data_IF_073483553935
#
_entry.id   IF_073483553935
#
_cell.length_a   1.000
_cell.length_b   1.000
_cell.length_c   1.000
_cell.angle_alpha   90.00
_cell.angle_beta   90.00
_cell.angle_gamma   90.00
#
_symmetry.space_group_name_H-M   'P 1'
#
loop_
_entity.id
_entity.type
_entity.pdbx_description
1 polymer ?
#
# COMPACT_ATOMS: atom_id res chain seq x y z
N UNK A 1 8.49 16.73 21.08
CA UNK A 1 8.25 16.97 20.27
C UNK A 1 8.33 16.21 18.75
N UNK A 2 7.47 15.43 17.91
CA UNK A 2 7.27 14.27 16.79
C UNK A 2 7.48 14.62 15.91
N UNK A 3 8.32 14.28 14.62
CA UNK A 3 8.58 14.84 13.65
C UNK A 3 6.89 14.85 12.99
N UNK A 4 6.07 13.90 13.24
CA UNK A 4 4.92 13.82 12.86
C UNK A 4 4.01 15.21 13.06
N UNK A 5 3.91 15.52 13.97
CA UNK A 5 3.25 16.75 14.25
C UNK A 5 4.26 18.45 13.79
N UNK A 6 5.16 18.53 13.54
CA UNK A 6 6.06 19.10 12.95
C UNK A 6 5.99 19.18 11.37
N UNK A 7 5.96 18.22 10.67
CA UNK A 7 5.69 17.98 9.09
C UNK A 7 3.58 18.41 8.90
N UNK A 8 3.05 17.88 9.85
CA UNK A 8 1.79 18.20 9.95
C UNK A 8 1.47 20.13 9.68
N UNK A 9 1.91 20.22 10.80
CA UNK A 9 1.64 22.09 10.68
C UNK A 9 2.47 22.78 9.78
N UNK A 10 3.61 22.07 9.50
CA UNK A 10 4.36 22.83 8.60
C UNK A 10 4.22 23.01 6.63
N UNK A 11 3.86 21.60 6.72
CA UNK A 11 3.67 21.25 5.36
C UNK A 11 2.24 19.72 4.99
N UNK A 12 0.91 20.20 5.71
CA UNK A 12 -0.04 19.29 5.81
C UNK A 12 -0.23 18.46 4.75
N UNK A 13 0.36 18.93 3.19
CA UNK A 13 0.10 18.52 2.08
C UNK A 13 0.72 17.15 2.09
N UNK A 14 2.37 17.34 2.26
CA UNK A 14 2.92 15.83 2.43
C UNK A 14 2.91 15.30 3.34
N UNK A 15 2.42 15.60 4.49
CA UNK A 15 2.12 14.77 5.46
C UNK A 15 0.62 13.87 5.38
N UNK A 16 -0.39 14.42 4.30
CA UNK A 16 -1.74 13.59 3.55
C UNK A 16 -0.66 12.90 3.10
N UNK A 17 0.21 12.78 1.62
CA UNK A 17 0.83 11.96 0.83
C UNK A 17 1.42 10.61 1.60
N UNK A 18 2.23 11.25 2.62
CA UNK A 18 2.75 10.12 3.64
C UNK A 18 1.92 9.23 4.15
N UNK A 19 1.05 10.06 5.02
CA UNK A 19 -0.07 9.04 5.70
C UNK A 19 -0.81 7.88 4.78
N UNK A 20 -1.14 8.50 3.47
CA UNK A 20 -1.82 7.51 2.52
C UNK A 20 -0.92 6.40 2.15
N UNK A 21 0.30 6.89 1.38
CA UNK A 21 1.74 5.67 1.48
C UNK A 21 1.58 4.70 2.36
N UNK A 22 1.75 5.47 3.98
CA UNK A 22 1.50 4.01 4.90
C UNK A 22 0.37 3.48 5.13
N UNK A 23 -1.24 3.72 4.53
CA UNK A 23 -2.18 3.36 4.61
C UNK A 23 -2.23 1.93 3.98
N UNK A 24 -1.43 2.72 1.71
CA UNK A 24 -1.54 1.09 1.53
C UNK A 24 -0.50 0.42 1.41
N UNK A 25 -0.44 -0.59 2.80
CA UNK A 25 0.75 -1.54 2.38
C UNK A 25 -0.14 -2.92 2.34
N UNK A 26 -0.39 -3.12 0.93
CA UNK A 26 -0.19 -4.31 0.40
C UNK A 26 0.49 -5.03 0.62
N UNK A 27 1.49 -5.19 0.61
CA UNK A 27 3.37 -5.54 0.73
C UNK A 27 3.67 -4.89 1.88
N UNK A 28 4.31 -5.57 2.59
CA UNK A 28 5.07 -5.33 3.84
C UNK A 28 6.46 -5.82 3.17
N UNK A 29 7.83 -5.06 3.86
CA UNK A 29 9.11 -5.62 3.75
C UNK A 29 9.19 -7.08 4.86
N UNK A 30 9.79 -7.87 4.44
CA UNK A 30 9.93 -8.99 4.55
C UNK A 30 8.69 -9.79 5.33
N UNK A 31 7.59 -9.61 3.91
CA UNK A 31 6.10 -10.30 3.93
C UNK A 31 7.01 -11.71 3.75
N UNK A 32 6.05 -12.56 3.93
CA UNK A 32 6.19 -14.48 3.60
C UNK A 32 6.16 -14.65 1.87
N UNK A 33 6.83 -15.49 1.07
CA UNK A 33 6.90 -15.54 -0.06
C UNK A 33 5.39 -15.70 -0.73
N UNK A 34 4.64 -16.65 0.27
CA UNK A 34 3.12 -16.89 -0.06
C UNK A 34 2.15 -15.90 -0.48
N UNK A 35 2.54 -14.81 0.33
CA UNK A 35 1.91 -13.18 0.62
C UNK A 35 2.09 -12.61 -0.88
N UNK A 36 3.49 -12.48 -1.15
CA UNK A 36 3.88 -11.99 -2.32
C UNK A 36 3.73 -12.59 -3.56
N UNK A 37 3.57 -14.09 -3.75
CA UNK A 37 2.98 -14.40 -4.90
C UNK A 37 1.37 -14.30 -5.13
N UNK A 38 0.77 -14.12 -3.79
CA UNK A 38 -0.67 -14.15 -3.86
C UNK A 38 -0.82 -12.76 -4.44
N UNK A 39 -0.28 -11.52 -4.33
CA UNK A 39 0.14 -10.45 -4.80
C UNK A 39 0.67 -9.74 -6.23
N UNK A 40 1.76 -11.14 -6.69
CA UNK A 40 1.28 -11.19 -7.79
C UNK A 40 0.53 -12.09 -8.95
N UNK A 41 -0.31 -12.57 -8.53
CA UNK A 41 -1.28 -13.32 -8.85
C UNK A 41 -2.28 -12.59 -9.59
N UNK A 42 -2.17 -13.03 -10.57
CA UNK A 42 -3.33 -12.41 -12.09
C UNK A 42 -4.57 -13.74 -12.33
N UNK A 43 -5.79 -13.18 -12.43
CA UNK A 43 -6.84 -14.22 -12.82
C UNK A 43 -7.64 -13.17 -14.03
N UNK A 44 -7.94 -14.38 -15.17
CA UNK A 44 -9.02 -13.61 -16.24
C UNK A 44 -10.24 -13.29 -15.64
N UNK A 45 -10.90 -12.44 -15.61
CA UNK A 45 -12.61 -11.96 -15.27
C UNK A 45 -12.85 -11.68 -16.72
N UNK A 46 -13.82 -12.63 -17.78
CA UNK A 46 -14.12 -12.25 -19.00
C UNK A 46 -12.95 -12.49 -19.59
N UNK A 47 -12.81 -10.89 -20.69
CA UNK A 47 -11.65 -11.07 -21.34
C UNK A 47 -10.63 -10.27 -21.14
N UNK A 48 -10.89 -9.62 -19.72
CA UNK A 48 -8.99 -9.00 -19.40
C UNK A 48 -8.62 -9.61 -18.38
N UNK A 49 -7.71 -9.75 -17.92
CA UNK A 49 -6.37 -10.11 -17.08
C UNK A 49 -6.79 -9.06 -16.07
N UNK A 50 -7.08 -9.33 -14.46
CA UNK A 50 -7.09 -8.49 -13.57
C UNK A 50 -6.29 -9.43 -12.14
N UNK A 51 -6.16 -8.56 -11.46
CA UNK A 51 -4.91 -8.88 -10.25
C UNK A 51 -6.02 -9.77 -9.16
N UNK A 52 -6.20 -10.67 -8.92
CA UNK A 52 -6.67 -11.49 -7.87
C UNK A 52 -6.64 -10.66 -6.28
N UNK A 53 -8.18 -10.29 -5.99
CA UNK A 53 -7.94 -9.69 -4.58
C UNK A 53 -8.27 -10.99 -3.59
N UNK A 54 -7.02 -10.83 -3.01
CA UNK A 54 -7.27 -12.26 -2.06
C UNK A 54 -7.40 -11.67 -0.57
N UNK A 55 -8.77 -11.83 -0.09
CA UNK A 55 -9.59 -11.01 1.65
C UNK A 55 -8.69 -11.74 2.82
#
# INVERSE_FOLDING_TARGET
>A
MRIENVIKETDPITYRKLKNISRNKKIKLGDKTEKLMRHDSYRRQGRRIRQINWE
#
